data_IF_814851583748
#
_entry.id   IF_814851583748
#
_cell.length_a   1.000
_cell.length_b   1.000
_cell.length_c   1.000
_cell.angle_alpha   90.00
_cell.angle_beta   90.00
_cell.angle_gamma   90.00
#
_symmetry.space_group_name_H-M   'P 1'
#
loop_
_entity.id
_entity.type
_entity.pdbx_description
1 polymer ?
#
# COMPACT_ATOMS: atom_id res chain seq x y z
N UNK A 1 24.68 18.88 -4.03
CA UNK A 1 24.18 17.88 -3.95
C UNK A 1 23.80 17.60 -5.86
N UNK A 2 24.16 15.92 -5.13
CA UNK A 2 24.31 14.94 -6.89
C UNK A 2 23.19 15.12 -7.65
N UNK A 3 22.33 15.41 -8.44
CA UNK A 3 21.62 14.66 -9.05
C UNK A 3 21.38 13.82 -9.15
N UNK A 4 20.35 12.98 -8.60
CA UNK A 4 19.78 11.31 -8.24
C UNK A 4 18.85 11.19 -10.10
N UNK A 5 20.06 10.59 -10.66
CA UNK A 5 19.69 9.89 -12.02
C UNK A 5 18.60 9.15 -12.02
N UNK A 6 18.12 8.97 -13.42
CA UNK A 6 17.09 7.82 -13.83
C UNK A 6 17.64 6.51 -13.49
N UNK A 7 19.21 6.44 -13.33
CA UNK A 7 20.17 5.41 -13.24
C UNK A 7 19.98 4.50 -11.66
N UNK A 8 19.76 5.37 -10.99
CA UNK A 8 19.77 5.29 -9.73
C UNK A 8 18.33 4.85 -9.14
N UNK A 9 17.59 5.94 -9.32
CA UNK A 9 16.27 5.34 -8.75
C UNK A 9 16.02 3.79 -9.77
N UNK A 10 16.24 3.21 -10.73
CA UNK A 10 16.00 2.37 -11.20
C UNK A 10 16.95 1.17 -11.09
N UNK A 11 18.05 1.71 -10.16
CA UNK A 11 19.16 0.72 -9.52
C UNK A 11 18.43 0.67 -7.97
N UNK A 12 17.59 1.59 -7.37
CA UNK A 12 16.79 1.57 -6.12
C UNK A 12 15.86 0.40 -6.63
N UNK A 13 15.09 -0.06 -7.74
CA UNK A 13 14.10 -0.64 -8.03
C UNK A 13 14.53 -1.49 -8.69
N UNK A 14 15.53 -2.06 -9.25
CA UNK A 14 15.78 -3.15 -9.98
C UNK A 14 16.66 -4.36 -9.36
N UNK A 15 16.83 -3.84 -7.73
CA UNK A 15 16.96 -5.11 -7.06
C UNK A 15 15.94 -5.88 -6.70
N UNK A 16 14.85 -5.85 -7.51
CA UNK A 16 13.51 -6.82 -7.30
C UNK A 16 13.66 -7.83 -8.43
N UNK A 17 14.72 -7.49 -9.44
CA UNK A 17 14.25 -8.78 -10.95
C UNK A 17 15.98 -9.26 -11.09
N UNK A 18 16.76 -9.23 -9.87
CA UNK A 18 18.14 -10.45 -10.16
C UNK A 18 18.00 -11.61 -9.74
N UNK A 19 17.24 -12.34 -8.84
CA UNK A 19 16.88 -13.55 -8.62
C UNK A 19 16.95 -14.79 -9.36
N UNK A 20 17.25 -14.47 -10.74
CA UNK A 20 17.86 -15.56 -11.47
C UNK A 20 18.72 -15.86 -12.25
N UNK A 21 19.84 -16.76 -11.52
CA UNK A 21 20.67 -17.42 -11.68
C UNK A 21 21.85 -17.78 -11.31
N UNK A 22 21.74 -18.66 -10.36
CA UNK A 22 23.16 -19.64 -9.96
C UNK A 22 22.73 -20.79 -10.46
N UNK A 23 24.27 -21.81 -10.41
CA UNK A 23 23.56 -23.35 -11.31
C UNK A 23 23.29 -24.06 -10.12
N UNK A 24 22.69 -25.59 -11.01
CA UNK A 24 21.97 -26.52 -9.87
C UNK A 24 23.57 -27.28 -9.05
N UNK A 25 23.17 -27.69 -8.41
CA UNK A 25 23.71 -28.70 -7.47
C UNK A 25 22.49 -29.20 -6.77
N UNK A 26 22.26 -30.51 -7.47
CA UNK A 26 20.73 -31.15 -6.86
C UNK A 26 21.50 -32.45 -5.73
N UNK A 27 20.55 -32.47 -4.37
CA UNK A 27 20.96 -33.17 -3.18
C UNK A 27 19.14 -33.42 -3.35
N UNK A 28 18.86 -34.82 -3.94
CA UNK A 28 17.95 -35.43 -3.98
C UNK A 28 17.54 -35.75 -2.65
N UNK A 29 17.25 -34.55 -2.09
CA UNK A 29 16.28 -35.39 -0.72
C UNK A 29 14.67 -35.57 -1.13
N UNK A 30 14.29 -36.59 -0.37
CA UNK A 30 12.54 -37.06 -0.44
C UNK A 30 11.55 -35.18 -0.27
N UNK A 31 10.87 -35.19 -1.17
CA UNK A 31 9.55 -34.55 -1.17
C UNK A 31 8.84 -34.70 -0.29
N UNK A 32 8.98 -33.58 0.95
CA UNK A 32 7.61 -33.49 1.79
C UNK A 32 5.98 -34.00 1.36
N UNK A 33 5.88 -34.40 1.85
CA UNK A 33 4.61 -34.63 1.56
C UNK A 33 3.32 -33.18 0.91
N UNK A 34 3.11 -32.92 0.56
CA UNK A 34 2.26 -31.40 0.26
C UNK A 34 0.99 -31.65 1.52
N UNK A 35 0.52 -30.44 2.88
CA UNK A 35 -0.30 -30.28 3.39
C UNK A 35 -1.76 -30.65 2.73
N UNK A 36 -2.60 -30.93 3.09
CA UNK A 36 -3.93 -31.41 2.81
C UNK A 36 -4.53 -30.14 2.88
N UNK A 37 -5.32 -29.38 1.82
CA UNK A 37 -5.95 -28.57 1.08
C UNK A 37 -6.82 -28.68 2.12
N UNK A 38 -7.28 -27.42 3.21
CA UNK A 38 -8.50 -26.87 3.57
C UNK A 38 -9.71 -27.32 2.87
N UNK A 39 -10.37 -27.74 3.99
CA UNK A 39 -11.48 -28.48 2.92
C UNK A 39 -13.03 -27.56 2.57
N UNK A 40 -12.47 -26.30 2.96
CA UNK A 40 -13.69 -25.14 2.51
C UNK A 40 -13.31 -24.00 2.22
N UNK A 41 -14.02 -22.75 1.16
CA UNK A 41 -12.60 -21.73 0.60
C UNK A 41 -13.52 -20.56 1.82
N UNK A 42 -12.76 -19.62 2.05
CA UNK A 42 -12.94 -18.68 3.31
C UNK A 42 -13.57 -17.45 2.13
N UNK A 43 -13.61 -17.38 0.48
CA UNK A 43 -13.89 -16.77 0.32
C UNK A 43 -15.88 -16.98 -0.17
N UNK A 44 -16.48 -15.58 0.71
CA UNK A 44 -17.99 -15.92 0.94
C UNK A 44 -18.62 -14.98 0.03
N UNK A 45 -17.96 -13.93 -0.36
CA UNK A 45 -18.29 -13.24 -1.57
C UNK A 45 -17.41 -12.94 -2.71
N UNK A 46 -17.55 -12.69 -3.77
CA UNK A 46 -16.78 -12.28 -4.92
C UNK A 46 -17.05 -11.54 -6.32
N UNK A 47 -17.31 -10.64 -6.10
CA UNK A 47 -17.50 -9.34 -6.86
C UNK A 47 -16.47 -8.61 -7.75
N UNK A 48 -16.91 -8.43 -9.13
CA UNK A 48 -16.42 -7.22 -9.59
C UNK A 48 -17.16 -6.43 -9.93
N UNK A 49 -16.67 -4.97 -8.91
CA UNK A 49 -17.26 -3.41 -9.00
C UNK A 49 -16.97 -2.81 -10.40
N UNK A 50 -15.79 -3.30 -11.08
CA UNK A 50 -15.47 -2.78 -12.44
C UNK A 50 -14.96 -3.97 -13.21
N UNK A 51 -15.44 -4.30 -14.14
CA UNK A 51 -15.05 -5.38 -15.22
C UNK A 51 -13.98 -4.85 -16.24
N UNK A 52 -13.13 -5.39 -16.65
CA UNK A 52 -12.23 -5.26 -17.51
C UNK A 52 -12.70 -4.23 -19.09
N UNK A 53 -12.33 -3.28 -19.45
CA UNK A 53 -12.42 -2.33 -20.48
C UNK A 53 -11.84 -1.30 -21.33
N UNK A 54 -11.82 -1.93 -21.98
CA UNK A 54 -10.99 -1.04 -22.97
C UNK A 54 -11.02 0.84 -22.79
N UNK A 55 -12.55 0.99 -22.52
CA UNK A 55 -12.67 2.78 -21.86
C UNK A 55 -12.12 2.56 -20.56
N UNK A 56 -11.79 1.74 -19.68
CA UNK A 56 -11.62 1.81 -18.04
C UNK A 56 -10.30 1.34 -17.66
N UNK A 57 -9.67 1.85 -17.16
CA UNK A 57 -7.93 1.91 -16.34
C UNK A 57 -8.19 0.72 -15.40
N UNK A 58 -9.07 0.46 -14.32
CA UNK A 58 -8.92 -0.53 -13.51
C UNK A 58 -9.58 -1.29 -14.05
N UNK A 59 -9.57 -2.84 -13.21
CA UNK A 59 -10.70 -3.89 -12.85
C UNK A 59 -10.72 -3.46 -11.36
N UNK A 60 -11.73 -3.72 -11.00
CA UNK A 60 -11.81 -3.45 -9.21
C UNK A 60 -12.67 -4.90 -8.40
N UNK A 61 -12.35 -5.70 -8.23
CA UNK A 61 -12.69 -6.60 -7.55
C UNK A 61 -12.61 -6.35 -5.68
N UNK A 62 -13.87 -6.73 -5.32
CA UNK A 62 -14.42 -6.82 -4.01
C UNK A 62 -14.45 -8.19 -3.46
N UNK A 63 -13.82 -8.66 -2.44
CA UNK A 63 -14.22 -9.74 -1.82
C UNK A 63 -14.39 -9.95 -0.03
N UNK A 64 -15.26 -10.65 -0.02
CA UNK A 64 -15.61 -10.83 1.95
C UNK A 64 -14.82 -12.30 2.06
N UNK A 65 -14.00 -12.66 3.29
CA UNK A 65 -13.26 -13.18 3.62
C UNK A 65 -13.98 -13.69 4.48
N UNK A 66 -13.82 -15.15 4.90
CA UNK A 66 -14.28 -15.64 6.24
C UNK A 66 -13.73 -17.08 6.80
N UNK A 67 -13.21 -17.03 7.75
CA UNK A 67 -12.35 -18.67 7.71
C UNK A 67 -11.03 -18.20 9.22
N UNK A 68 -10.41 -19.45 9.27
CA UNK A 68 -9.29 -19.23 9.72
C UNK A 68 -8.30 -18.66 8.68
N UNK A 69 -7.16 -18.42 9.25
CA UNK A 69 -6.01 -17.60 8.77
C UNK A 69 -5.54 -18.98 7.44
N UNK A 70 -5.19 -20.18 7.62
CA UNK A 70 -4.60 -20.67 6.92
C UNK A 70 -5.92 -20.98 5.33
N UNK A 71 -7.31 -21.04 5.87
CA UNK A 71 -8.46 -21.25 4.64
C UNK A 71 -8.39 -20.02 3.93
N UNK A 72 -8.21 -18.92 4.79
CA UNK A 72 -8.07 -17.46 3.85
C UNK A 72 -6.85 -17.29 2.93
N UNK A 73 -5.48 -17.67 3.24
CA UNK A 73 -4.24 -17.40 2.79
C UNK A 73 -4.42 -18.60 1.47
N UNK A 74 -4.98 -19.61 1.57
CA UNK A 74 -5.49 -20.98 0.58
C UNK A 74 -6.68 -19.98 -0.59
N UNK A 75 -7.53 -19.55 0.05
CA UNK A 75 -8.07 -19.31 -1.09
C UNK A 75 -7.92 -18.21 -1.72
N UNK A 76 -6.71 -17.25 -1.20
CA UNK A 76 -6.37 -16.10 -1.74
C UNK A 76 -4.91 -16.58 -2.92
N UNK A 77 -4.66 -17.86 -2.35
CA UNK A 77 -3.23 -18.25 -3.42
C UNK A 77 -4.39 -18.56 -4.32
N UNK A 78 -5.75 -19.46 -4.24
CA UNK A 78 -6.19 -20.53 -5.62
C UNK A 78 -6.48 -18.83 -6.57
N UNK A 79 -7.28 -17.93 -6.15
CA UNK A 79 -7.38 -16.89 -6.69
C UNK A 79 -6.18 -16.05 -7.35
N UNK A 80 -4.86 -16.06 -6.90
CA UNK A 80 -3.55 -15.11 -7.77
C UNK A 80 -3.49 -16.30 -8.62
N UNK A 81 -3.25 -17.62 -8.50
CA UNK A 81 -3.03 -18.58 -9.35
C UNK A 81 -3.66 -18.38 -10.72
N UNK A 82 -5.26 -18.48 -10.41
CA UNK A 82 -6.49 -18.70 -11.43
C UNK A 82 -6.57 -17.20 -12.32
N UNK A 83 -6.55 -15.93 -11.33
CA UNK A 83 -6.74 -14.60 -12.30
C UNK A 83 -5.64 -13.87 -12.69
N UNK A 84 -4.03 -14.38 -11.88
CA UNK A 84 -3.10 -13.23 -11.91
C UNK A 84 -1.88 -14.10 -12.39
N UNK A 85 -1.64 -15.86 -12.84
CA UNK A 85 -0.49 -16.26 -12.94
C UNK A 85 0.07 -15.69 -11.82
N UNK A 86 0.73 -15.29 -10.48
CA UNK A 86 0.85 -15.49 -9.65
C UNK A 86 1.74 -16.24 -9.24
N UNK A 87 3.19 -16.32 -9.14
CA UNK A 87 4.33 -17.16 -8.80
C UNK A 87 5.05 -16.58 -7.71
N UNK A 88 5.31 -17.49 -6.77
CA UNK A 88 6.29 -17.58 -5.41
C UNK A 88 7.18 -17.10 -5.81
N UNK A 89 7.68 -15.59 -5.29
CA UNK A 89 9.20 -15.11 -5.31
C UNK A 89 10.28 -16.78 -4.48
N UNK A 90 11.32 -16.59 -5.06
CA UNK A 90 12.56 -17.63 -4.31
C UNK A 90 13.30 -16.92 -3.40
N UNK A 91 13.42 -17.55 -2.15
CA UNK A 91 15.14 -16.86 -1.51
C UNK A 91 16.13 -16.96 -2.42
N UNK A 92 17.12 -16.28 -2.22
CA UNK A 92 18.45 -16.47 -2.37
C UNK A 92 19.11 -17.99 -2.19
N UNK A 93 18.33 -18.14 -1.02
CA UNK A 93 18.97 -19.72 0.53
C UNK A 93 18.22 -19.62 1.30
N UNK A 94 17.90 -21.10 0.93
CA UNK A 94 16.79 -21.96 2.26
C UNK A 94 17.13 -21.22 3.57
N UNK A 95 18.35 -20.33 4.02
CA UNK A 95 18.49 -20.36 5.41
C UNK A 95 17.62 -18.91 5.62
N UNK A 96 17.58 -17.88 4.31
CA UNK A 96 16.69 -16.42 4.57
C UNK A 96 15.30 -17.57 4.96
N UNK A 97 14.61 -18.23 3.86
CA UNK A 97 13.25 -18.57 4.11
C UNK A 97 13.54 -18.96 5.60
N UNK A 98 13.80 -20.11 6.18
CA UNK A 98 13.83 -20.34 7.18
C UNK A 98 13.66 -19.22 8.46
N UNK A 99 14.69 -18.09 8.36
CA UNK A 99 14.82 -16.86 9.40
C UNK A 99 13.55 -16.44 9.32
N UNK A 100 12.90 -15.76 8.15
CA UNK A 100 11.31 -15.51 7.72
C UNK A 100 10.43 -15.90 8.57
N UNK A 101 10.42 -17.25 8.11
CA UNK A 101 9.47 -18.44 9.06
C UNK A 101 9.06 -18.33 10.32
N UNK A 102 10.53 -18.72 10.74
CA UNK A 102 10.74 -18.58 12.41
C UNK A 102 10.14 -16.90 13.06
N UNK A 103 10.68 -15.91 12.37
CA UNK A 103 10.24 -14.42 12.59
C UNK A 103 8.48 -14.68 12.61
N UNK A 104 7.83 -15.05 11.66
CA UNK A 104 6.54 -14.78 11.26
C UNK A 104 5.73 -15.81 12.40
N UNK A 105 6.34 -16.88 13.15
CA UNK A 105 5.64 -18.01 13.89
C UNK A 105 5.61 -17.07 15.72
N UNK A 106 6.35 -16.54 15.65
CA UNK A 106 6.79 -15.70 16.90
C UNK A 106 5.69 -14.35 16.82
N UNK A 107 6.46 -13.65 15.99
CA UNK A 107 5.92 -12.11 15.73
C UNK A 107 4.70 -11.48 15.52
N UNK A 108 4.46 -12.60 14.37
CA UNK A 108 2.74 -12.29 13.68
C UNK A 108 2.11 -14.04 13.14
N UNK A 109 2.01 -14.65 14.12
CA UNK A 109 1.22 -16.15 13.92
C UNK A 109 0.14 -16.11 12.84
N UNK A 110 -0.90 -15.47 12.61
CA UNK A 110 -1.87 -15.06 11.81
C UNK A 110 -1.40 -14.85 10.17
N UNK A 111 -0.31 -14.12 10.04
CA UNK A 111 -0.11 -14.38 8.59
C UNK A 111 1.15 -15.48 8.38
N UNK A 112 1.53 -15.95 9.66
CA UNK A 112 2.42 -17.31 9.15
C UNK A 112 0.96 -18.13 8.60
N UNK A 113 -0.01 -18.82 9.52
CA UNK A 113 -1.51 -19.60 9.70
C UNK A 113 -1.54 -18.90 7.74
N UNK A 114 -1.86 -18.13 7.20
CA UNK A 114 -1.91 -17.40 5.66
C UNK A 114 -0.93 -18.32 4.61
N UNK A 115 0.79 -18.40 5.57
CA UNK A 115 1.17 -18.48 4.71
C UNK A 115 1.64 -20.42 4.19
N UNK A 116 1.09 -20.70 5.62
CA UNK A 116 0.77 -22.37 5.32
C UNK A 116 -0.49 -22.48 4.51
N UNK A 117 -1.48 -21.63 4.12
CA UNK A 117 -2.80 -22.03 3.62
C UNK A 117 -2.03 -21.48 1.64
N UNK A 118 -1.56 -20.85 1.64
CA UNK A 118 -0.46 -20.30 0.45
C UNK A 118 0.43 -21.37 -0.09
N UNK A 119 1.21 -22.22 1.02
CA UNK A 119 2.04 -23.15 0.62
C UNK A 119 1.22 -24.47 -0.06
N UNK A 120 0.38 -24.86 0.99
CA UNK A 120 -0.74 -25.90 0.38
C UNK A 120 -1.57 -25.56 -0.74
N UNK A 121 -1.46 -24.32 -1.50
CA UNK A 121 -2.31 -24.06 -2.37
C UNK A 121 -1.08 -23.98 -3.88
N UNK A 122 -0.10 -24.00 -3.79
CA UNK A 122 0.86 -24.36 -4.28
C UNK A 122 1.64 -25.66 -4.41
N UNK A 123 1.13 -26.20 -3.76
CA UNK A 123 1.36 -27.63 -3.33
C UNK A 123 3.04 -28.03 -2.57
N UNK A 124 3.50 -27.26 -2.18
CA UNK A 124 4.65 -27.01 -0.99
C UNK A 124 4.35 -27.70 0.35
N UNK A 125 5.68 -27.70 0.79
CA UNK A 125 5.71 -28.38 2.04
C UNK A 125 5.44 -26.79 2.92
N UNK A 126 5.09 -27.07 4.03
CA UNK A 126 4.75 -25.99 5.31
C UNK A 126 6.27 -25.73 5.64
N UNK A 127 7.14 -26.39 6.00
CA UNK A 127 8.82 -25.99 6.00
C UNK A 127 9.94 -26.23 4.77
N UNK A 128 8.83 -25.57 3.35
CA UNK A 128 9.74 -25.43 2.42
C UNK A 128 10.64 -24.22 2.62
N UNK A 129 11.68 -23.87 3.04
CA UNK A 129 12.53 -22.48 2.51
C UNK A 129 13.03 -21.86 1.57
N UNK A 130 12.65 -22.93 0.23
CA UNK A 130 12.69 -22.15 -1.08
C UNK A 130 12.20 -20.73 -1.76
N UNK A 131 11.27 -20.93 -1.08
CA UNK A 131 9.54 -20.11 -1.58
C UNK A 131 9.35 -19.25 -0.37
N UNK A 132 9.27 -17.85 -0.70
CA UNK A 132 8.47 -16.81 0.23
C UNK A 132 6.91 -16.89 -0.06
N UNK A 133 6.24 -17.72 0.72
CA UNK A 133 4.79 -17.89 1.15
C UNK A 133 3.93 -16.71 1.52
N UNK A 134 4.94 -16.39 2.33
CA UNK A 134 3.65 -15.19 3.12
C UNK A 134 3.33 -13.90 2.01
N UNK A 135 3.99 -13.80 0.83
CA UNK A 135 3.46 -12.45 -0.17
C UNK A 135 2.85 -13.39 -1.02
N UNK A 136 1.59 -12.83 -2.02
CA UNK A 136 1.09 -13.09 -3.53
C UNK A 136 0.98 -12.17 -4.16
N UNK A 137 2.61 -11.70 -4.44
CA UNK A 137 2.81 -10.46 -5.38
C UNK A 137 2.51 -10.42 -7.04
N UNK A 138 1.87 -9.55 -7.51
CA UNK A 138 1.60 -8.84 -8.39
C UNK A 138 1.66 -7.76 -9.05
N UNK A 139 1.89 -7.60 -8.34
CA UNK A 139 2.30 -5.81 -8.90
C UNK A 139 3.18 -5.05 -7.92
N UNK A 140 3.45 -3.76 -8.27
CA UNK A 140 4.66 -2.52 -7.67
C UNK A 140 3.44 -1.91 -6.51
N UNK A 141 4.32 -1.26 -5.77
CA UNK A 141 3.61 -0.19 -4.41
C UNK A 141 3.51 1.43 -5.00
N UNK A 142 2.86 2.11 -4.14
CA UNK A 142 2.99 3.64 -4.67
C UNK A 142 4.11 4.26 -4.59
N UNK A 143 3.66 5.42 -5.19
CA UNK A 143 4.87 6.34 -5.22
C UNK A 143 4.77 7.70 -4.96
N UNK A 144 3.18 8.10 -4.95
CA UNK A 144 2.60 9.28 -4.37
C UNK A 144 1.59 9.34 -3.86
N UNK A 145 1.31 9.94 -2.61
CA UNK A 145 0.19 9.92 -1.87
C UNK A 145 0.02 11.45 -1.47
N UNK A 146 -1.35 11.37 -1.04
CA UNK A 146 -2.11 12.49 0.00
C UNK A 146 -3.27 11.94 0.94
N UNK A 147 -3.02 12.88 2.08
CA UNK A 147 -3.94 12.01 3.06
C UNK A 147 -4.42 13.55 4.00
N UNK A 148 -5.80 13.85 4.61
CA UNK A 148 -6.40 14.10 5.79
C UNK A 148 -6.96 13.23 6.54
N UNK A 149 -6.49 13.36 7.43
CA UNK A 149 -7.45 12.64 8.64
C UNK A 149 -8.24 14.66 9.51
N UNK A 150 -9.69 14.00 9.48
CA UNK A 150 -10.35 14.52 10.56
C UNK A 150 -10.84 13.84 11.89
N UNK A 151 -11.01 14.63 12.83
CA UNK A 151 -11.20 14.09 14.22
C UNK A 151 -12.55 14.19 14.14
N UNK A 152 -13.63 12.84 15.06
CA UNK A 152 -14.80 13.20 14.69
C UNK A 152 -15.66 14.43 15.02
N UNK A 153 -15.24 15.62 15.84
CA UNK A 153 -15.97 16.84 16.42
C UNK A 153 -16.02 17.99 15.26
N UNK A 154 -14.67 17.51 14.15
CA UNK A 154 -14.80 18.44 12.98
C UNK A 154 -15.43 17.95 12.20
N UNK A 155 -16.42 16.68 12.10
CA UNK A 155 -17.21 16.42 10.85
C UNK A 155 -18.62 16.46 11.06
N UNK A 156 -19.25 16.74 10.08
CA UNK A 156 -20.97 16.79 9.80
C UNK A 156 -21.90 15.62 10.48
N UNK A 157 -21.02 14.43 10.20
CA UNK A 157 -21.81 12.99 10.96
C UNK A 157 -20.98 12.68 12.41
N UNK A 158 -20.35 13.36 12.89
CA UNK A 158 -19.27 13.33 14.10
C UNK A 158 -18.49 11.77 14.00
N UNK A 159 -18.12 11.58 13.07
CA UNK A 159 -17.06 10.58 13.09
C UNK A 159 -15.81 10.79 12.85
N UNK A 160 -14.98 10.02 12.81
CA UNK A 160 -13.77 10.57 12.40
C UNK A 160 -13.29 10.34 11.14
N UNK A 161 -12.92 10.67 10.43
CA UNK A 161 -12.83 10.60 9.05
C UNK A 161 -11.03 10.50 8.24
N UNK A 162 -10.68 9.75 7.61
CA UNK A 162 -9.55 9.77 6.57
C UNK A 162 -9.70 9.89 4.79
N UNK A 163 -9.83 11.12 4.68
CA UNK A 163 -9.86 11.21 3.11
C UNK A 163 -8.08 10.91 2.51
N UNK A 164 -8.29 10.11 1.27
CA UNK A 164 -7.10 10.04 0.66
C UNK A 164 -6.93 10.02 -0.97
N UNK A 165 -5.84 10.22 -1.82
CA UNK A 165 -5.82 9.91 -3.02
C UNK A 165 -4.36 9.46 -3.22
N UNK A 166 -4.51 8.36 -4.29
CA UNK A 166 -3.46 7.64 -4.61
C UNK A 166 -3.27 7.72 -5.78
N UNK A 167 -1.99 8.50 -6.00
CA UNK A 167 -1.70 8.79 -7.77
C UNK A 167 0.24 7.93 -7.66
N UNK A 168 -0.14 7.40 -9.13
CA UNK A 168 0.58 6.67 -9.66
C UNK A 168 0.94 7.06 -11.10
N UNK A 169 1.91 6.67 -11.83
CA UNK A 169 1.98 6.47 -12.82
C UNK A 169 1.33 5.51 -13.56
N UNK A 170 0.85 5.92 -15.15
CA UNK A 170 -0.30 5.06 -16.04
C UNK A 170 1.14 4.26 -16.40
N UNK A 171 1.58 3.16 -16.00
CA UNK A 171 2.51 2.35 -16.43
C UNK A 171 2.85 0.86 -16.25
N UNK A 172 3.36 -0.19 -16.80
CA UNK A 172 3.80 -1.32 -16.63
C UNK A 172 4.83 -1.41 -15.77
N UNK A 173 5.29 -2.76 -14.84
CA UNK A 173 6.12 -2.62 -14.08
C UNK A 173 7.64 -2.82 -15.21
N UNK A 174 7.36 -3.26 -16.54
CA UNK A 174 8.27 -3.66 -17.51
C UNK A 174 8.97 -2.09 -18.32
N UNK A 175 7.79 -1.16 -18.34
CA UNK A 175 8.11 -0.38 -18.96
C UNK A 175 8.81 0.47 -17.54
N UNK A 176 8.33 0.66 -16.29
CA UNK A 176 9.51 1.29 -14.92
C UNK A 176 10.39 0.83 -15.39
N UNK A 177 10.83 -0.30 -15.56
CA UNK A 177 12.46 -0.83 -15.45
C UNK A 177 12.80 -0.83 -17.00
N UNK A 178 12.37 0.24 -17.61
CA UNK A 178 12.96 0.75 -19.13
C UNK A 178 13.08 -0.42 -20.11
N UNK A 179 11.93 -1.71 -19.77
CA UNK A 179 11.93 -3.17 -20.98
C UNK A 179 11.28 -2.84 -21.82
N UNK A 180 10.79 -3.34 -22.76
CA UNK A 180 9.46 -3.13 -24.12
C UNK A 180 8.55 -3.62 -23.15
N UNK A 181 7.33 -3.21 -23.35
CA UNK A 181 5.64 -3.98 -22.61
C UNK A 181 5.37 -4.84 -23.78
N UNK A 182 4.85 -6.13 -22.63
CA UNK A 182 4.26 -6.60 -23.86
C UNK A 182 2.33 -6.62 -23.49
N UNK A 183 1.79 -7.09 -24.51
CA UNK A 183 0.41 -6.94 -24.47
C UNK A 183 -0.14 -7.67 -23.39
N UNK A 184 0.13 -8.55 -22.62
CA UNK A 184 -0.21 -8.74 -21.42
C UNK A 184 0.36 -8.48 -20.11
N UNK A 185 0.76 -7.23 -20.13
CA UNK A 185 1.87 -6.85 -19.19
C UNK A 185 0.49 -6.07 -18.50
N UNK A 186 0.46 -6.18 -17.39
CA UNK A 186 -0.93 -5.45 -16.20
C UNK A 186 0.28 -4.32 -16.18
N UNK A 187 -0.43 -3.13 -16.52
CA UNK A 187 -0.56 -1.73 -15.54
C UNK A 187 -0.31 -1.58 -13.87
N UNK A 188 0.49 -0.98 -13.63
CA UNK A 188 0.84 -0.88 -12.43
C UNK A 188 -0.80 -0.29 -11.38
N UNK A 189 -1.44 -0.64 -10.62
CA UNK A 189 -2.72 -0.69 -10.35
C UNK A 189 -4.21 -0.32 -11.22
N UNK A 190 -3.66 -1.29 -12.40
CA UNK A 190 -4.43 -1.92 -13.17
C UNK A 190 -5.45 -2.73 -12.30
N UNK A 191 -5.29 -3.67 -11.69
CA UNK A 191 -5.95 -4.73 -10.92
C UNK A 191 -6.00 -4.47 -9.07
N UNK A 192 -7.18 -3.50 -8.93
CA UNK A 192 -7.69 -3.26 -7.41
C UNK A 192 -8.17 -4.25 -6.86
N UNK A 193 -8.06 -4.50 -5.49
CA UNK A 193 -8.56 -5.57 -4.25
C UNK A 193 -9.35 -4.57 -3.41
N UNK A 194 -10.69 -4.97 -3.10
CA UNK A 194 -10.92 -4.15 -1.64
C UNK A 194 -11.43 -6.18 -0.92
N UNK A 195 -10.59 -6.32 0.19
CA UNK A 195 -11.03 -7.03 1.33
C UNK A 195 -11.60 -6.41 2.53
N UNK A 196 -13.18 -7.00 2.50
CA UNK A 196 -13.68 -7.26 3.96
C UNK A 196 -13.01 -8.62 4.42
N UNK A 197 -12.01 -8.58 5.76
CA UNK A 197 -11.76 -9.93 6.28
C UNK A 197 -11.79 -9.77 7.32
N UNK A 198 -12.88 -11.24 7.67
CA UNK A 198 -13.44 -11.60 8.79
C UNK A 198 -12.61 -13.07 9.16
N UNK A 199 -11.17 -12.66 9.96
CA UNK A 199 -10.60 -14.18 10.03
C UNK A 199 -11.20 -14.33 11.75
N UNK A 200 -11.08 -16.16 11.83
CA UNK A 200 -11.33 -16.40 13.05
C UNK A 200 -10.95 -16.14 14.76
N UNK A 201 -9.75 -15.44 13.82
CA UNK A 201 -8.92 -14.89 14.95
C UNK A 201 -8.26 -13.66 15.01
N UNK A 202 -8.30 -12.74 15.44
CA UNK A 202 -7.79 -11.39 15.73
C UNK A 202 -8.65 -10.70 15.09
N UNK A 203 -8.93 -8.84 14.85
CA UNK A 203 -9.45 -7.73 14.23
C UNK A 203 -10.48 -8.21 13.05
N UNK A 204 -11.38 -8.06 12.56
CA UNK A 204 -11.65 -8.17 11.10
C UNK A 204 -11.43 -6.80 10.74
N UNK A 205 -10.80 -6.55 9.41
CA UNK A 205 -10.59 -5.19 8.51
C UNK A 205 -11.21 -4.82 7.01
N UNK A 206 -11.52 -3.91 6.57
CA UNK A 206 -11.89 -3.52 5.49
C UNK A 206 -10.26 -3.02 5.29
N UNK A 207 -9.87 -3.67 3.89
CA UNK A 207 -8.35 -3.40 3.40
C UNK A 207 -8.63 -3.05 1.56
N UNK A 208 -7.45 -2.15 1.24
CA UNK A 208 -7.53 -1.98 -0.40
C UNK A 208 -6.00 -2.60 -0.42
N UNK A 209 -6.00 -2.79 -1.42
CA UNK A 209 -4.67 -3.78 -2.17
C UNK A 209 -4.89 -3.18 -3.32
N UNK A 210 -3.30 -3.30 -4.05
CA UNK A 210 -3.32 -3.26 -5.58
C UNK A 210 -1.92 -3.85 -6.09
N UNK A 211 -1.11 -4.78 -5.01
CA UNK A 211 -0.14 -5.34 -6.00
C UNK A 211 0.33 -6.72 -4.97
N UNK A 212 -0.42 -7.05 -3.77
CA UNK A 212 -0.33 -7.95 -3.01
C UNK A 212 -1.54 -9.00 -2.56
N UNK A 213 -1.77 -9.81 -2.70
CA UNK A 213 -3.46 -10.42 -2.42
C UNK A 213 -2.93 -10.92 -1.14
N UNK A 214 -2.13 -10.96 -0.72
CA UNK A 214 -1.89 -11.82 0.99
C UNK A 214 -1.91 -10.84 1.78
N UNK A 215 -0.60 -9.59 1.54
CA UNK A 215 -0.45 -8.52 2.47
C UNK A 215 -0.77 -7.40 1.71
N UNK A 216 -2.22 -7.35 1.32
CA UNK A 216 -3.32 -6.76 0.65
C UNK A 216 -2.89 -5.10 0.91
N UNK A 217 -2.56 -4.28 2.18
CA UNK A 217 -3.11 -3.15 2.50
C UNK A 217 -1.77 -2.02 2.20
N UNK A 218 -2.37 -1.10 1.35
CA UNK A 218 -1.90 0.06 1.20
C UNK A 218 -2.34 0.55 1.84
N UNK A 219 -3.88 0.76 1.84
CA UNK A 219 -4.84 1.18 3.18
C UNK A 219 -5.84 0.10 3.61
N UNK A 220 -6.15 0.07 5.32
CA UNK A 220 -7.14 -0.04 5.91
C UNK A 220 -7.36 0.49 7.47
N UNK A 221 -8.62 -0.32 7.36
CA UNK A 221 -9.66 0.31 8.92
C UNK A 221 -9.85 -1.15 9.50
N UNK A 222 -9.69 -1.20 10.94
CA UNK A 222 -10.41 -2.33 11.08
C UNK A 222 -11.83 -1.99 11.62
N UNK A 223 -12.05 -3.21 12.46
CA UNK A 223 -13.31 -3.16 13.27
C UNK A 223 -13.43 -2.05 14.41
N UNK A 224 -12.56 -1.78 15.15
CA UNK A 224 -12.00 -0.92 16.41
C UNK A 224 -11.75 0.42 15.58
N UNK A 225 -11.93 0.75 14.42
CA UNK A 225 -11.49 2.08 13.76
C UNK A 225 -10.09 2.78 13.73
N UNK A 226 -9.50 1.52 13.98
CA UNK A 226 -7.85 1.77 13.71
C UNK A 226 -7.63 1.78 12.35
N UNK A 227 -7.27 2.97 11.67
CA UNK A 227 -6.31 2.96 10.01
C UNK A 227 -5.37 3.01 10.06
N UNK A 228 -4.68 2.69 9.14
CA UNK A 228 -3.63 2.44 8.51
C UNK A 228 -3.00 2.69 7.00
N UNK A 229 -1.93 3.32 6.68
CA UNK A 229 -1.95 3.79 5.66
C UNK A 229 -0.33 3.60 5.13
N UNK A 230 0.13 3.17 4.19
CA UNK A 230 1.69 3.13 3.70
C UNK A 230 1.63 4.77 2.52
N UNK A 231 2.59 5.52 2.50
CA UNK A 231 3.07 6.42 1.60
C UNK A 231 4.77 6.34 1.60
N UNK A 232 4.81 6.26 0.42
CA UNK A 232 6.54 6.84 0.34
C UNK A 232 7.26 7.95 0.72
N UNK A 233 8.30 7.57 0.87
CA UNK A 233 9.05 8.24 1.67
C UNK A 233 10.04 8.42 1.02
N UNK A 234 9.89 10.17 0.01
CA UNK A 234 10.91 10.56 -0.63
C UNK A 234 12.06 10.96 -0.07
N UNK A 235 12.32 11.22 0.83
CA UNK A 235 13.56 11.30 1.61
C UNK A 235 14.56 10.13 1.93
N UNK A 236 13.81 9.00 2.43
CA UNK A 236 14.68 7.93 2.60
C UNK A 236 14.60 6.77 0.94
N UNK A 237 13.62 7.03 0.01
CA UNK A 237 14.22 7.22 -1.21
C UNK A 237 15.57 7.81 -1.62
N UNK A 238 15.07 8.67 -1.72
CA UNK A 238 16.65 9.95 -1.81
C UNK A 238 18.21 9.53 -0.94
N UNK A 239 17.98 9.18 0.39
CA UNK A 239 19.26 8.22 0.58
C UNK A 239 19.43 7.10 0.55
N UNK A 240 19.14 6.28 -0.76
CA UNK A 240 19.48 5.05 -0.91
C UNK A 240 19.16 4.22 0.10
N UNK A 241 18.27 4.31 0.73
CA UNK A 241 18.00 3.39 1.94
C UNK A 241 17.63 1.65 1.21
N UNK A 242 18.90 0.97 2.18
CA UNK A 242 19.18 -0.35 1.65
C UNK A 242 17.80 -1.32 1.51
N UNK A 243 17.43 -1.40 0.36
CA UNK A 243 16.54 -2.11 0.12
C UNK A 243 17.18 -3.83 0.47
N UNK A 244 16.96 -4.47 1.09
CA UNK A 244 17.65 -5.69 2.01
C UNK A 244 16.60 -6.35 0.60
N UNK A 245 17.35 -6.94 -0.13
CA UNK A 245 17.01 -7.90 -1.25
C UNK A 245 16.29 -9.44 -0.96
N UNK A 246 15.37 -9.71 0.13
CA UNK A 246 15.03 -10.56 0.37
C UNK A 246 15.73 -11.57 1.55
N UNK A 247 17.08 -10.70 2.07
CA UNK A 247 17.94 -11.77 2.59
C UNK A 247 17.69 -11.21 4.12
N UNK A 248 16.91 -10.12 4.78
CA UNK A 248 16.44 -9.90 5.79
C UNK A 248 15.28 -10.77 6.44
N UNK A 249 14.89 -11.37 7.55
CA UNK A 249 14.21 -11.50 8.43
C UNK A 249 12.94 -10.47 9.22
N UNK A 250 11.93 -10.50 9.04
CA UNK A 250 10.85 -9.29 9.98
C UNK A 250 9.76 -9.20 9.18
N UNK A 251 9.24 -7.71 9.11
CA UNK A 251 8.26 -7.65 8.38
C UNK A 251 8.83 -6.85 7.19
N UNK A 252 7.93 -6.93 6.24
CA UNK A 252 7.68 -5.73 4.95
C UNK A 252 6.84 -4.40 5.39
N UNK A 253 6.78 -3.24 4.85
CA UNK A 253 6.09 -2.36 5.24
C UNK A 253 3.98 -2.88 5.21
N UNK A 254 4.51 -3.51 4.40
CA UNK A 254 2.26 -3.88 4.21
C UNK A 254 2.27 -4.78 4.86
N UNK A 255 3.22 -5.76 5.10
CA UNK A 255 3.15 -6.92 6.41
C UNK A 255 2.52 -6.38 7.72
N UNK A 256 3.52 -5.19 7.70
CA UNK A 256 3.60 -4.69 9.34
C UNK A 256 1.97 -3.84 9.39
N UNK A 257 1.14 -3.86 8.00
CA UNK A 257 -0.10 -2.66 8.34
C UNK A 257 -0.90 -3.75 8.06
N UNK A 258 -0.78 -5.24 8.04
CA UNK A 258 -1.67 -6.19 8.13
C UNK A 258 -1.50 -6.97 9.42
N UNK A 259 -0.23 -6.45 10.24
CA UNK A 259 -0.18 -6.54 11.66
C UNK A 259 -1.27 -5.77 12.50
N UNK A 260 -0.57 -4.44 12.32
CA UNK A 260 -1.37 -3.49 13.40
C UNK A 260 -3.22 -3.38 12.74
N UNK A 261 -3.82 -3.99 12.04
CA UNK A 261 -4.94 -4.13 11.80
C UNK A 261 -5.23 -5.50 12.10
N UNK A 262 -4.83 -6.66 12.19
CA UNK A 262 -5.16 -8.28 12.95
C UNK A 262 -5.19 -7.43 14.72
N UNK A 263 -4.13 -7.03 15.04
CA UNK A 263 -4.02 -6.74 17.13
C UNK A 263 -4.46 -5.79 16.99
N UNK A 264 -4.11 -4.69 16.64
CA UNK A 264 -4.11 -3.36 17.35
C UNK A 264 -5.66 -2.24 17.35
N UNK A 265 -6.12 -2.24 18.43
CA UNK A 265 -7.13 -1.35 18.46
C UNK A 265 -7.03 0.24 18.49
N UNK A 266 -5.98 0.67 18.74
CA UNK A 266 -5.57 2.28 18.80
C UNK A 266 -4.30 2.39 18.05
N UNK A 267 -4.17 3.82 18.00
CA UNK A 267 -3.02 4.47 17.69
C UNK A 267 -1.23 4.21 18.58
N UNK A 268 -1.80 4.24 20.13
CA UNK A 268 -0.79 3.54 20.99
C UNK A 268 -0.66 2.38 21.23
N UNK A 269 -1.92 1.49 20.54
CA UNK A 269 -1.28 -0.01 20.52
C UNK A 269 -0.18 -0.05 19.31
N UNK A 270 -0.55 0.46 18.30
CA UNK A 270 -0.26 0.29 17.17
C UNK A 270 1.46 0.85 16.98
N UNK A 271 1.95 1.73 17.88
CA UNK A 271 3.36 2.34 18.03
C UNK A 271 3.69 1.31 19.08
N UNK A 272 3.61 1.06 20.09
CA UNK A 272 3.97 0.13 20.59
C UNK A 272 4.18 -1.67 20.05
N UNK A 273 3.16 -2.05 19.36
CA UNK A 273 3.38 -3.55 17.99
C UNK A 273 4.33 -2.90 17.23
N UNK A 274 4.37 -1.64 16.66
CA UNK A 274 6.04 -1.50 15.76
C UNK A 274 7.40 -1.25 16.08
N UNK A 275 7.20 -0.92 17.64
CA UNK A 275 8.76 -1.20 18.36
C UNK A 275 8.68 -2.08 18.75
N UNK A 276 8.32 -3.34 18.61
CA UNK A 276 8.58 -5.06 18.78
C UNK A 276 8.76 -5.52 17.50
N UNK A 277 8.63 -4.86 16.12
CA UNK A 277 9.18 -5.62 15.03
C UNK A 277 10.34 -5.22 14.26
N UNK A 278 11.03 -5.89 13.53
CA UNK A 278 12.33 -5.65 12.39
C UNK A 278 11.14 -5.47 11.28
N UNK A 279 11.76 -4.81 10.87
CA UNK A 279 11.13 -4.08 9.55
C UNK A 279 12.06 -4.22 8.07
N UNK A 280 12.02 -4.54 7.38
CA UNK A 280 12.91 -4.32 5.90
C UNK A 280 12.16 -4.09 4.65
N UNK A 281 12.63 -3.72 3.89
CA UNK A 281 12.06 -2.87 2.82
C UNK A 281 12.68 -3.78 1.10
N UNK A 282 11.38 -4.55 0.65
CA UNK A 282 11.81 -4.92 -0.48
C UNK A 282 11.65 -4.44 -1.57
N UNK A 283 10.85 -3.16 -1.70
CA UNK A 283 10.25 -2.65 -2.65
C UNK A 283 10.80 -0.74 -2.66
N UNK A 284 10.00 -0.22 -1.89
CA UNK A 284 10.32 1.62 -1.74
C UNK A 284 10.31 1.77 0.03
N UNK A 285 10.67 2.79 0.63
CA UNK A 285 10.84 3.35 2.07
C UNK A 285 9.59 3.72 1.87
N UNK A 286 8.10 3.30 2.78
CA UNK A 286 7.32 4.30 2.92
C UNK A 286 7.53 4.48 4.43
N UNK A 287 6.82 5.60 4.68
CA UNK A 287 6.12 6.26 6.04
C UNK A 287 4.86 5.87 6.05
N UNK A 288 3.95 5.24 7.45
CA UNK A 288 2.86 4.93 7.58
C UNK A 288 1.85 6.10 8.78
N UNK A 289 0.70 5.90 8.18
CA UNK A 289 -0.39 7.34 8.71
C UNK A 289 -0.97 5.93 10.13
N UNK A 290 -1.04 6.26 11.16
CA UNK A 290 -1.91 5.62 11.95
C UNK A 290 -2.85 7.01 12.45
N UNK A 291 -4.49 6.37 12.45
CA UNK A 291 -5.07 7.28 13.07
C UNK A 291 -6.32 6.39 13.50
N UNK A 292 -7.10 7.03 14.14
CA UNK A 292 -7.81 6.27 15.27
C UNK A 292 -9.06 7.31 15.72
N UNK A 293 -10.56 6.46 16.41
CA UNK A 293 -11.63 7.14 16.93
C UNK A 293 -11.28 8.21 17.91
N UNK A 294 -10.46 7.78 19.07
CA UNK A 294 -9.67 8.28 20.03
C UNK A 294 -9.51 10.20 19.67
N UNK A 295 -9.11 10.70 18.32
CA UNK A 295 -8.76 11.72 18.29
C UNK A 295 -6.72 11.80 17.81
N UNK A 296 -6.96 10.29 18.16
CA UNK A 296 -5.26 10.46 17.85
C UNK A 296 -4.73 10.09 16.81
N UNK A 297 -3.66 10.71 16.25
CA UNK A 297 -3.14 10.54 14.80
C UNK A 297 -1.51 10.80 14.77
N UNK A 298 -1.09 9.92 14.11
CA UNK A 298 0.93 10.11 14.28
C UNK A 298 1.24 9.33 12.62
N UNK A 299 2.36 9.46 12.62
CA UNK A 299 3.16 9.42 11.11
C UNK A 299 4.23 8.25 11.90
N UNK A 300 4.33 7.13 11.68
CA UNK A 300 5.60 6.61 12.21
C UNK A 300 6.32 6.60 10.42
N UNK A 301 7.70 7.26 10.67
CA UNK A 301 9.03 7.13 10.16
C UNK A 301 10.38 6.08 10.45
N UNK A 302 10.77 6.08 9.33
CA UNK A 302 12.26 5.32 9.42
C UNK A 302 13.99 6.14 9.45
N UNK A 303 14.35 6.78 10.31
CA UNK A 303 15.42 7.98 9.79
C UNK A 303 16.46 7.06 8.77
N UNK A 304 16.54 7.65 7.63
CA UNK A 304 17.01 6.64 6.32
C UNK A 304 18.86 6.45 6.69
N UNK A 305 19.23 7.33 7.62
CA UNK A 305 20.69 7.25 8.02
C UNK A 305 20.67 6.33 9.16
N UNK A 306 19.84 6.48 10.29
CA UNK A 306 20.17 5.70 11.74
C UNK A 306 19.35 4.46 11.70
N UNK A 307 18.30 4.44 10.66
CA UNK A 307 17.63 3.41 10.62
C UNK A 307 16.60 3.41 11.90
N UNK A 308 16.42 4.25 12.56
CA UNK A 308 15.92 4.71 14.06
C UNK A 308 14.44 4.75 13.52
N UNK A 309 13.85 4.24 14.45
CA UNK A 309 12.08 4.54 14.23
C UNK A 309 11.36 5.56 15.06
N UNK A 310 10.60 6.23 14.16
CA UNK A 310 10.14 8.08 14.69
C UNK A 310 8.97 8.21 14.74
N UNK A 311 7.97 8.58 15.81
CA UNK A 311 6.91 8.72 15.30
C UNK A 311 6.71 10.50 15.52
N UNK A 312 5.89 10.94 14.50
CA UNK A 312 5.90 12.05 14.90
C UNK A 312 4.29 12.10 14.85
N UNK A 313 4.08 12.83 15.74
CA UNK A 313 2.41 12.90 16.55
C UNK A 313 2.13 13.58 16.27
N UNK A 314 0.32 14.16 15.64
CA UNK A 314 -0.82 15.29 15.57
C UNK A 314 -1.15 15.39 16.56
N UNK A 315 -1.69 16.68 16.19
CA UNK A 315 -2.22 17.45 17.65
C UNK A 315 -3.79 17.00 18.05
N UNK A 316 -3.96 16.10 19.12
CA UNK A 316 -5.24 15.89 19.42
C UNK A 316 -6.33 16.60 19.08
N UNK A 317 -7.12 16.13 18.12
CA UNK A 317 -8.26 16.87 17.88
C UNK A 317 -8.19 17.73 16.77
N UNK A 318 -7.09 17.85 16.21
CA UNK A 318 -6.72 18.69 15.05
C UNK A 318 -6.71 17.54 13.62
N UNK A 319 -7.39 18.47 12.78
CA UNK A 319 -7.16 17.61 11.22
C UNK A 319 -5.61 17.67 11.22
N UNK A 320 -5.12 16.56 10.40
CA UNK A 320 -3.31 16.21 10.23
C UNK A 320 -3.90 15.89 8.59
N UNK A 321 -2.23 16.71 7.65
CA UNK A 321 -2.05 16.21 6.65
C UNK A 321 -0.45 15.32 6.41
N UNK A 322 -0.66 14.45 5.64
CA UNK A 322 0.65 13.83 5.49
C UNK A 322 0.57 13.94 3.64
N UNK A 323 1.76 13.80 2.85
CA UNK A 323 2.15 13.89 1.64
C UNK A 323 3.21 13.21 1.63
N UNK A 324 4.32 13.00 1.17
CA UNK A 324 5.50 12.17 0.56
C UNK A 324 6.86 12.85 1.19
N UNK A 325 6.91 13.86 1.99
CA UNK A 325 8.32 14.13 2.52
C UNK A 325 7.97 13.15 4.27
N UNK A 326 9.27 13.25 4.51
CA UNK A 326 9.70 12.59 6.28
C UNK A 326 9.39 14.12 6.83
N UNK A 327 8.13 13.92 7.68
CA UNK A 327 7.45 14.95 8.61
C UNK A 327 8.99 15.27 10.28
N UNK A 328 9.55 14.33 10.12
CA UNK A 328 10.52 14.51 11.80
C UNK A 328 11.96 15.56 10.86
N UNK A 329 11.87 15.40 9.19
CA UNK A 329 12.50 16.17 8.97
C UNK A 329 12.07 17.69 8.34
N UNK A 330 11.08 17.85 8.29
CA UNK A 330 10.10 18.73 7.82
C UNK A 330 8.44 18.59 8.05
N UNK A 331 8.81 19.03 9.77
CA UNK A 331 7.72 19.07 10.31
C UNK A 331 6.66 20.47 10.69
N UNK A 332 6.73 21.27 9.43
CA UNK A 332 6.07 22.62 9.26
C UNK A 332 6.12 23.08 8.05
N UNK A 333 5.08 23.65 7.39
CA UNK A 333 5.79 24.49 6.21
C UNK A 333 6.74 25.72 5.94
N UNK A 334 7.23 25.97 7.20
CA UNK A 334 8.24 26.79 7.34
C UNK A 334 9.67 26.19 7.04
N UNK A 335 9.90 25.03 7.43
CA UNK A 335 10.67 24.10 6.99
C UNK A 335 10.71 23.87 5.80
N UNK A 336 9.76 23.93 4.89
CA UNK A 336 10.15 23.26 3.45
C UNK A 336 10.33 23.74 2.53
N UNK A 337 11.52 23.56 1.35
CA UNK A 337 12.07 23.99 0.23
C UNK A 337 11.05 24.82 -0.48
N UNK A 338 12.01 26.17 -0.99
CA UNK A 338 10.94 26.94 -1.79
C UNK A 338 10.57 26.52 -3.32
N UNK A 339 11.68 25.24 -3.36
CA UNK A 339 10.83 24.86 -4.47
C UNK A 339 11.04 23.19 -4.55
N UNK A 340 10.05 22.68 -4.66
CA UNK A 340 9.95 21.23 -5.01
C UNK A 340 10.91 20.82 -5.43
N UNK A 341 11.59 19.61 -5.15
CA UNK A 341 12.58 18.73 -5.34
C UNK A 341 11.49 17.91 -7.10
N UNK A 342 12.48 18.21 -7.83
CA UNK A 342 11.40 17.05 -8.90
C UNK A 342 11.06 15.75 -8.76
N UNK A 343 11.86 14.95 -7.68
CA UNK A 343 12.13 13.73 -7.59
C UNK A 343 10.35 13.43 -6.78
N UNK A 344 10.07 14.49 -5.91
CA UNK A 344 9.24 14.83 -4.57
C UNK A 344 7.74 14.66 -5.18
N UNK A 345 7.50 14.98 -6.43
CA UNK A 345 5.98 14.92 -7.19
C UNK A 345 5.40 15.77 -6.21
N UNK A 346 6.00 16.81 -6.57
CA UNK A 346 5.03 18.45 -5.43
C UNK A 346 4.71 17.98 -4.08
N UNK A 347 5.47 17.21 -3.60
CA UNK A 347 4.85 16.79 -2.17
C UNK A 347 4.52 17.82 -0.99
N UNK A 348 5.80 19.14 -0.99
CA UNK A 348 5.54 19.99 -0.31
C UNK A 348 4.39 21.10 -0.72
N UNK A 349 4.27 21.37 -2.27
CA UNK A 349 3.18 22.45 -2.76
C UNK A 349 2.04 21.72 -2.58
N UNK A 350 1.88 20.00 -2.44
CA UNK A 350 0.23 19.50 -2.43
C UNK A 350 0.22 19.90 -0.39
N UNK A 351 1.09 19.54 -0.02
CA UNK A 351 0.87 19.67 1.60
C UNK A 351 0.14 20.96 1.56
N UNK A 352 1.03 22.28 1.39
CA UNK A 352 0.46 23.81 1.62
C UNK A 352 -0.82 23.87 1.20
N UNK A 353 -1.01 23.40 0.01
CA UNK A 353 -2.14 23.75 -0.84
C UNK A 353 -3.58 22.86 0.09
N UNK A 354 -3.28 22.05 0.71
CA UNK A 354 -4.33 21.05 1.66
C UNK A 354 -4.57 21.73 3.39
N UNK A 355 -3.37 22.78 3.33
CA UNK A 355 -3.28 23.19 4.82
C UNK A 355 -4.09 24.69 4.33
N UNK A 356 -3.86 25.25 3.70
CA UNK A 356 -4.45 26.36 2.69
C UNK A 356 -6.11 26.25 2.42
N UNK A 357 -6.62 25.28 2.00
CA UNK A 357 -8.01 24.47 1.83
C UNK A 357 -8.50 24.50 3.35
N UNK A 358 -7.41 23.43 4.67
CA UNK A 358 -8.33 23.32 5.79
C UNK A 358 -8.35 24.75 6.59
N UNK A 359 -7.74 25.70 6.36
CA UNK A 359 -7.66 27.07 6.75
C UNK A 359 -9.01 27.90 6.26
N UNK A 360 -9.12 27.60 4.83
CA UNK A 360 -10.52 28.52 4.45
C UNK A 360 -11.43 27.93 4.72
N UNK A 361 -11.84 26.47 4.98
CA UNK A 361 -13.59 25.79 5.10
C UNK A 361 -14.00 26.65 6.17
N UNK A 362 -14.94 26.63 6.18
CA UNK A 362 -16.38 26.97 7.42
C UNK A 362 -17.09 26.22 7.71
N UNK A 363 -17.03 25.58 9.01
CA UNK A 363 -17.81 24.83 9.59
C UNK A 363 -17.79 23.98 9.97
N UNK A 364 -18.28 22.47 9.95
CA UNK A 364 -17.49 21.12 9.69
C UNK A 364 -17.20 20.61 8.33
N UNK A 365 -16.61 19.55 8.25
CA UNK A 365 -16.42 18.62 6.89
C UNK A 365 -17.34 17.84 6.89
N UNK A 366 -17.97 17.57 5.28
CA UNK A 366 -18.70 16.41 4.57
C UNK A 366 -17.92 15.41 4.14
N UNK A 367 -18.67 14.60 4.31
CA UNK A 367 -17.82 13.43 3.09
C UNK A 367 -17.41 13.94 1.58
N UNK A 368 -18.61 14.79 1.32
CA UNK A 368 -18.16 15.28 -0.30
C UNK A 368 -17.46 16.68 -0.18
N UNK A 369 -17.27 17.30 1.49
CA UNK A 369 -16.11 17.90 1.47
C UNK A 369 -14.71 17.75 1.43
N UNK A 370 -14.89 16.12 1.77
CA UNK A 370 -13.43 15.81 1.98
C UNK A 370 -13.14 15.59 0.74
N UNK A 371 -14.04 15.06 -0.55
CA UNK A 371 -13.29 14.87 -1.86
C UNK A 371 -13.52 16.06 -2.52
N UNK A 372 -14.11 17.01 -2.06
CA UNK A 372 -13.36 18.66 -2.86
C UNK A 372 -12.27 19.01 -2.77
N UNK A 373 -11.70 19.07 -1.16
CA UNK A 373 -10.14 19.03 -0.86
C UNK A 373 -9.60 18.07 -1.22
N UNK A 374 -9.48 17.20 -1.31
CA UNK A 374 -8.32 16.01 -2.09
C UNK A 374 -8.54 16.39 -3.76
N UNK A 375 -9.42 16.80 -4.54
CA UNK A 375 -9.55 17.21 -5.63
C UNK A 375 -8.26 18.17 -6.08
N UNK A 376 -8.13 19.05 -5.18
CA UNK A 376 -7.24 20.21 -4.93
C UNK A 376 -5.64 19.81 -5.17
N UNK A 377 -5.35 18.32 -5.62
CA UNK A 377 -4.17 17.89 -5.22
C UNK A 377 -4.02 16.68 -5.81
N UNK A 378 -4.61 16.72 -7.14
CA UNK A 378 -5.03 14.88 -7.63
C UNK A 378 -3.47 15.47 -8.67
N UNK A 379 -3.26 14.02 -8.73
CA UNK A 379 -2.40 13.38 -9.43
C UNK A 379 -2.72 13.41 -10.90
N UNK A 380 -2.55 14.67 -11.42
CA UNK A 380 -3.23 15.06 -12.92
C UNK A 380 -2.22 15.24 -14.06
N UNK A 381 -1.14 15.31 -13.80
CA UNK A 381 0.55 15.79 -14.66
C UNK A 381 -0.03 15.34 -15.96
N UNK A 382 0.69 15.67 -17.64
CA UNK A 382 0.68 14.87 -18.79
C UNK A 382 2.06 14.70 -19.00
N UNK A 383 3.01 15.27 -18.64
CA UNK A 383 4.40 15.37 -18.40
C UNK A 383 5.13 15.46 -17.07
N UNK A 384 6.40 14.36 -17.19
CA UNK A 384 7.40 15.20 -16.14
C UNK A 384 7.68 16.44 -15.56
N UNK A 385 7.57 17.04 -16.18
CA UNK A 385 7.48 18.11 -15.58
C UNK A 385 6.60 19.22 -14.67
N UNK A 386 5.46 18.87 -15.20
CA UNK A 386 4.31 19.46 -14.55
C UNK A 386 4.10 18.24 -13.35
N UNK A 387 4.53 17.14 -13.30
CA UNK A 387 4.46 15.95 -12.46
C UNK A 387 5.56 16.68 -11.43
N UNK A 388 6.37 16.93 -11.55
CA UNK A 388 7.47 17.19 -10.52
C UNK A 388 8.53 16.39 -10.28
N UNK A 389 8.67 15.60 -11.71
CA UNK A 389 9.31 14.14 -11.64
C UNK A 389 10.02 13.99 -12.65
N UNK A 390 11.14 13.20 -12.64
CA UNK A 390 12.16 12.89 -13.63
C UNK A 390 11.30 11.89 -14.64
N UNK A 391 10.55 10.87 -14.25
CA UNK A 391 9.67 9.80 -14.68
C UNK A 391 8.44 10.37 -16.34
N UNK A 392 8.76 10.08 -17.63
CA UNK A 392 8.41 10.32 -18.70
C UNK A 392 6.98 9.93 -18.89
N UNK A 393 6.10 9.48 -17.78
CA UNK A 393 4.84 9.09 -17.82
C UNK A 393 3.94 9.84 -17.16
N UNK A 394 2.84 9.73 -17.78
CA UNK A 394 1.38 10.22 -17.29
C UNK A 394 1.22 9.83 -15.75
N UNK A 395 1.05 11.06 -14.60
CA UNK A 395 0.62 10.66 -13.34
C UNK A 395 -0.61 11.15 -12.90
N UNK A 396 -1.56 10.06 -12.71
CA UNK A 396 -2.86 9.91 -12.13
C UNK A 396 -3.13 9.55 -10.90
N UNK A 397 -4.33 10.52 -10.25
CA UNK A 397 -4.87 9.56 -9.42
C UNK A 397 -5.31 8.40 -9.29
N UNK A 398 -5.13 7.20 -8.90
CA UNK A 398 -5.86 6.05 -9.31
C UNK A 398 -7.06 5.64 -8.74
N UNK A 399 -7.10 6.06 -7.23
CA UNK A 399 -8.40 6.81 -6.79
C UNK A 399 -8.54 7.90 -5.72
N UNK A 400 -9.37 8.20 -5.24
CA UNK A 400 -9.84 9.10 -4.40
C UNK A 400 -10.75 8.35 -3.38
N UNK A 401 -10.91 8.48 -1.97
CA UNK A 401 -11.49 7.47 -1.11
C UNK A 401 -11.85 8.65 0.30
N UNK A 402 -12.88 8.25 1.19
CA UNK A 402 -13.23 8.43 2.40
C UNK A 402 -13.22 7.23 3.08
N UNK A 403 -12.88 7.21 4.28
CA UNK A 403 -12.68 5.82 5.20
C UNK A 403 -13.25 6.65 6.02
N UNK A 404 -14.58 5.98 6.58
CA UNK A 404 -15.26 6.22 7.95
C UNK A 404 -14.73 5.72 9.22
N UNK A 405 -13.40 5.53 10.40
CA UNK A 405 -13.03 5.03 11.52
C UNK A 405 -14.30 4.88 12.30
N UNK A 406 -15.69 5.24 12.72
CA UNK A 406 -16.48 5.31 13.93
C UNK A 406 -17.08 4.03 13.45
N UNK A 407 -17.73 4.20 11.96
CA UNK A 407 -18.37 3.29 11.72
C UNK A 407 -17.72 3.03 10.06
N UNK A 408 -16.92 1.84 10.36
CA UNK A 408 -15.64 1.08 9.32
C UNK A 408 -15.76 0.51 7.96
N UNK A 409 -16.53 1.54 7.06
CA UNK A 409 -16.45 1.97 5.44
C UNK A 409 -15.49 3.01 5.28
N UNK A 410 -15.82 2.06 3.35
CA UNK A 410 -14.98 3.29 2.73
C UNK A 410 -16.07 4.00 1.79
N UNK A 411 -15.56 5.03 1.53
CA UNK A 411 -16.75 5.57 0.08
C UNK A 411 -15.66 5.57 -0.88
N UNK A 412 -15.50 5.45 -1.70
CA UNK A 412 -14.47 5.32 -2.81
C UNK A 412 -14.84 5.40 -4.77
N UNK A 413 -13.82 6.34 -4.91
CA UNK A 413 -14.31 6.65 -6.29
C UNK A 413 -12.67 6.56 -6.77
N UNK A 414 -13.04 5.32 -8.52
CA UNK A 414 -11.50 4.67 -8.87
C UNK A 414 -11.37 5.68 -10.34
N UNK A 415 -10.32 6.20 -10.69
CA UNK A 415 -10.08 6.87 -12.01
C UNK A 415 -10.52 5.59 -13.11
N UNK A 416 -11.37 6.56 -14.18
CA UNK A 416 -11.43 5.41 -15.38
C UNK A 416 -10.80 5.72 -16.35
N UNK A 417 -10.57 6.96 -16.67
CA UNK A 417 -9.81 7.45 -17.42
C UNK A 417 -9.57 9.05 -17.45
N UNK A 418 -8.92 9.68 -18.78
CA UNK A 418 -8.96 11.33 -19.11
C UNK A 418 -10.14 11.28 -19.83
N UNK A 419 -10.39 12.45 -19.55
CA UNK A 419 -11.31 13.29 -20.18
C UNK A 419 -11.20 13.73 -21.67
N UNK A 420 -11.91 14.63 -21.85
CA UNK A 420 -11.87 15.42 -23.04
C UNK A 420 -10.65 16.02 -22.82
N UNK A 421 -9.92 15.92 -23.75
CA UNK A 421 -8.40 17.09 -23.87
C UNK A 421 -8.65 18.02 -24.53
N UNK A 422 -8.26 19.64 -23.69
CA UNK A 422 -7.99 20.43 -24.34
C UNK A 422 -6.47 20.27 -25.03
N UNK A 423 -6.69 21.10 -26.17
CA UNK A 423 -5.72 21.89 -26.85
C UNK A 423 -4.58 22.43 -26.09
N UNK A 424 -3.55 21.57 -26.32
CA UNK A 424 -2.01 22.14 -25.29
C UNK A 424 -2.19 21.99 -23.64
N UNK A 425 -3.23 20.99 -23.27
CA UNK A 425 -3.63 20.96 -22.13
C UNK A 425 -2.18 20.36 -21.02
N UNK A 426 -1.70 21.23 -20.07
CA UNK A 426 -0.91 20.18 -19.06
C UNK A 426 -1.54 19.40 -18.08
N UNK A 427 -1.95 19.64 -18.08
CA UNK A 427 -3.02 18.65 -16.51
C UNK A 427 -4.02 18.06 -17.83
N UNK A 428 -4.66 16.67 -17.37
CA UNK A 428 -5.55 15.70 -17.93
C UNK A 428 -7.08 16.13 -16.77
N UNK A 429 -8.02 16.16 -16.96
CA UNK A 429 -9.16 15.59 -16.54
C UNK A 429 -9.77 14.66 -16.26
N UNK A 430 -9.69 14.37 -15.05
CA UNK A 430 -9.31 13.26 -14.47
C UNK A 430 -11.45 12.83 -14.51
N UNK A 431 -11.72 11.71 -15.25
CA UNK A 431 -13.17 10.57 -14.93
C UNK A 431 -12.99 9.65 -13.93
N UNK A 432 -14.05 9.46 -13.25
CA UNK A 432 -13.68 8.78 -12.14
C UNK A 432 -15.21 8.12 -12.17
N UNK A 433 -15.40 6.77 -11.33
CA UNK A 433 -16.58 6.45 -11.35
C UNK A 433 -17.61 6.65 -10.67
N UNK A 434 -18.95 6.37 -10.51
CA UNK A 434 -19.24 6.62 -9.35
C UNK A 434 -19.29 6.25 -7.97
N UNK A 435 -19.16 7.09 -6.73
CA UNK A 435 -18.69 6.15 -5.70
C UNK A 435 -19.30 4.99 -5.20
N UNK A 436 -18.32 4.04 -4.77
CA UNK A 436 -19.06 2.58 -3.85
C UNK A 436 -18.91 2.88 -2.24
N UNK A 437 -19.45 2.53 -1.74
CA UNK A 437 -19.81 2.31 -0.73
C UNK A 437 -19.69 0.95 0.06
N UNK A 438 -18.79 0.96 0.69
CA UNK A 438 -18.32 -0.45 1.26
C UNK A 438 -18.14 -0.40 2.29
N UNK A 439 -18.81 -1.12 3.28
CA UNK A 439 -18.76 -1.59 4.69
C UNK A 439 -18.48 -2.93 5.22
N UNK A 440 -17.38 -2.44 6.59
CA UNK A 440 -16.80 -3.85 6.83
C UNK A 440 -17.39 -5.12 7.22
#
# INVERSE_FOLDING_TARGET
MNEVTRRDFVKATAAIGMLAMWPKAALAAEKPKAPKAPGKSAIVKDQMLISKSPDKYPQVRYLVLKGTDREIGYSLAELAKRELDTKLPKYAAPVYGQARRLYLQHNFPALWERSRGVAAAFGLSEDDNHYDTSALVFGMGSLACSAVYFPAHTTTNGHALVCRNNDFYIVSAAQLFGKPERPQDLKLYEYLVINALHPAKGNAALQLGSFDLLNLPTDGVNQHGLYAAGFTDQQAVQASFPIAGGSDSGLSPTQLLSLLMNKCRSVQEAKLAILQQHLYFTVEPVHHLLADTSGDVAVFETDPKSGKYIFVDGVKGKPFIITNHALHLYPTPASFPQVDPKIAYNTFNRYRKLEQALAAHQGKWSVEDCFQIMAQVYGNAMDKEEAGTFLPYPLRTLYTMVMDLTDPQVTIKFYLRDGTKEKDAKIANLVFSEPFNIKL
#
